data_IF_132730099399
#
_entry.id   IF_132730099399
#
_cell.length_a   1.000
_cell.length_b   1.000
_cell.length_c   1.000
_cell.angle_alpha   90.00
_cell.angle_beta   90.00
_cell.angle_gamma   90.00
#
_symmetry.space_group_name_H-M   'P 1'
#
loop_
_entity.id
_entity.type
_entity.pdbx_description
1 polymer ?
#
# COMPACT_ATOMS: atom_id res chain seq x y z
N UNK A 1 -3.15 3.67 -18.82
CA UNK A 1 -1.88 3.66 -18.04
C UNK A 1 -2.82 3.25 -17.42
N UNK A 2 -2.39 2.41 -16.15
CA UNK A 2 -3.09 2.11 -15.04
C UNK A 2 -3.12 2.98 -14.19
N UNK A 3 -4.24 3.20 -13.45
CA UNK A 3 -4.44 4.64 -12.28
C UNK A 3 -3.72 4.00 -11.20
N UNK A 4 -3.19 5.43 -10.56
CA UNK A 4 -2.02 5.53 -9.73
C UNK A 4 -2.40 4.93 -8.15
N UNK A 5 -2.09 3.66 -7.59
CA UNK A 5 -2.76 3.70 -6.04
C UNK A 5 -2.96 4.27 -4.65
N UNK A 6 -2.07 5.88 -5.31
CA UNK A 6 -2.32 6.45 -4.55
C UNK A 6 -3.29 7.55 -4.91
N UNK A 7 -4.13 7.69 -5.86
CA UNK A 7 -5.18 8.40 -6.82
C UNK A 7 -6.35 8.50 -5.69
N UNK A 8 -6.65 9.95 -5.37
CA UNK A 8 -8.20 9.95 -3.97
C UNK A 8 -9.07 8.94 -5.28
N UNK A 9 -9.18 9.33 -6.55
CA UNK A 9 -10.49 8.60 -7.31
C UNK A 9 -9.83 6.80 -7.49
N UNK A 10 -8.95 6.68 -7.32
CA UNK A 10 -8.70 4.93 -7.14
C UNK A 10 -9.04 4.28 -6.20
N UNK A 11 -8.66 5.12 -4.97
CA UNK A 11 -9.35 5.05 -3.42
C UNK A 11 -10.58 4.67 -3.07
N UNK A 12 -11.12 5.78 -3.47
CA UNK A 12 -12.34 6.09 -3.84
C UNK A 12 -13.29 5.24 -4.28
N UNK A 13 -13.32 4.66 -5.71
CA UNK A 13 -13.18 3.33 -6.44
C UNK A 13 -13.03 2.17 -5.93
N UNK A 14 -11.92 1.83 -4.75
CA UNK A 14 -12.19 0.70 -4.65
C UNK A 14 -12.72 0.22 -3.34
N UNK A 15 -13.21 1.55 -2.89
CA UNK A 15 -14.25 1.52 -1.68
C UNK A 15 -15.32 1.32 -1.88
N UNK A 16 -15.97 1.88 -3.08
CA UNK A 16 -17.57 2.35 -3.84
C UNK A 16 -17.53 0.57 -4.34
N UNK A 17 -16.36 0.27 -5.15
CA UNK A 17 -16.94 -1.67 -5.77
C UNK A 17 -16.48 -2.80 -4.41
N UNK A 18 -16.07 -2.62 -3.71
CA UNK A 18 -15.96 -3.43 -2.78
C UNK A 18 -16.49 -3.19 -1.30
N UNK A 19 -17.15 -4.30 -0.83
CA UNK A 19 -17.37 -4.21 0.64
C UNK A 19 -16.38 -4.02 1.89
N UNK A 20 -15.64 -2.90 0.91
CA UNK A 20 -14.51 -2.45 2.25
C UNK A 20 -15.30 -1.43 2.91
N UNK A 21 -15.23 -1.70 4.13
CA UNK A 21 -15.81 -0.16 4.93
C UNK A 21 -14.22 -0.03 5.59
N UNK A 22 -14.15 1.11 5.97
CA UNK A 22 -13.05 2.13 6.61
C UNK A 22 -13.33 1.72 8.24
N UNK A 23 -12.22 1.11 8.54
CA UNK A 23 -12.54 0.76 10.44
C UNK A 23 -11.81 2.01 10.98
N UNK A 24 -12.66 3.23 11.05
CA UNK A 24 -11.52 4.47 11.91
C UNK A 24 -11.02 3.85 13.29
N UNK A 25 -12.07 2.58 13.80
CA UNK A 25 -11.14 2.60 14.83
C UNK A 25 -9.88 1.82 15.22
N UNK A 26 -10.09 0.70 13.40
CA UNK A 26 -8.50 0.46 13.61
C UNK A 26 -7.41 1.16 13.21
N UNK A 27 -7.82 2.48 13.17
CA UNK A 27 -6.73 3.41 12.72
C UNK A 27 -6.57 3.34 11.03
N UNK A 28 -7.08 2.98 10.42
CA UNK A 28 -6.91 2.57 8.84
C UNK A 28 -6.61 3.96 8.28
N UNK A 29 -5.44 4.47 8.09
CA UNK A 29 -5.27 5.92 6.96
C UNK A 29 -4.40 5.61 6.03
N UNK A 30 -4.55 5.91 4.43
CA UNK A 30 -4.44 5.83 3.55
C UNK A 30 -3.25 6.60 2.98
N UNK A 31 -1.97 6.17 1.84
CA UNK A 31 -0.91 7.00 1.65
C UNK A 31 -1.57 7.17 0.31
N UNK A 32 -2.03 9.03 -0.02
CA UNK A 32 -2.07 8.99 -1.21
C UNK A 32 -1.52 10.39 -1.59
N UNK A 33 -0.03 10.44 -1.60
CA UNK A 33 0.98 10.90 -1.89
C UNK A 33 2.17 10.22 -2.70
N UNK A 34 2.89 9.94 -3.79
CA UNK A 34 3.92 9.28 -3.94
C UNK A 34 5.28 10.13 -3.96
N UNK A 35 5.06 11.21 -3.07
CA UNK A 35 6.29 11.65 -2.39
C UNK A 35 6.89 11.06 -1.12
N UNK A 36 5.31 10.84 -0.42
CA UNK A 36 5.72 10.25 0.47
C UNK A 36 6.19 8.78 0.45
N UNK A 37 5.70 7.97 -0.60
CA UNK A 37 6.07 6.61 -0.98
C UNK A 37 7.42 6.57 -1.07
N UNK A 38 7.97 7.34 -2.03
CA UNK A 38 9.27 6.94 -2.34
C UNK A 38 10.37 7.40 -1.43
N UNK A 39 10.03 8.37 -0.75
CA UNK A 39 10.81 8.62 0.81
C UNK A 39 10.70 7.57 1.43
N UNK A 40 9.66 7.01 1.83
CA UNK A 40 9.42 5.22 2.52
C UNK A 40 10.72 4.68 2.08
N UNK A 41 10.20 4.10 0.65
CA UNK A 41 10.83 3.44 -0.20
C UNK A 41 12.60 3.94 -0.27
N UNK A 42 12.95 4.81 -0.61
CA UNK A 42 14.26 5.44 -0.38
C UNK A 42 15.08 5.50 1.11
N UNK A 43 14.17 5.91 2.05
CA UNK A 43 14.88 5.39 3.44
C UNK A 43 15.12 4.41 3.83
N UNK A 44 14.26 3.03 3.13
CA UNK A 44 14.05 1.68 3.69
C UNK A 44 15.07 0.73 3.59
N UNK A 45 16.12 1.37 2.51
CA UNK A 45 17.37 0.38 1.79
C UNK A 45 17.04 -0.72 1.56
N UNK A 46 15.90 -1.27 0.79
CA UNK A 46 15.48 -2.50 0.41
C UNK A 46 15.77 -2.38 -1.38
N UNK A 47 16.69 -3.72 -0.89
CA UNK A 47 17.14 -4.02 -2.27
C UNK A 47 16.36 -5.36 -3.57
N UNK A 48 17.04 -5.54 -4.00
CA UNK A 48 16.16 -6.92 -4.85
C UNK A 48 16.41 -8.46 -4.48
N UNK A 49 17.67 -8.14 -2.94
CA UNK A 49 17.85 -9.27 -2.44
C UNK A 49 16.78 -9.89 -1.52
N UNK A 50 16.15 -9.01 -0.65
CA UNK A 50 15.47 -8.54 0.36
C UNK A 50 14.20 -9.37 0.40
N UNK A 51 13.48 -9.82 1.47
CA UNK A 51 12.34 -10.54 1.71
C UNK A 51 11.79 -9.65 3.00
N UNK A 52 10.54 -8.97 1.73
CA UNK A 52 9.67 -7.67 3.21
C UNK A 52 8.71 -8.45 3.36
N UNK A 53 8.52 -7.90 4.80
CA UNK A 53 7.25 -7.96 5.33
C UNK A 53 6.05 -6.91 5.38
N UNK A 54 5.44 -6.83 4.96
CA UNK A 54 4.32 -5.85 5.22
C UNK A 54 3.15 -6.08 6.06
N UNK A 55 2.76 -5.20 6.95
CA UNK A 55 1.93 -5.17 8.17
C UNK A 55 0.63 -3.85 7.59
N UNK A 56 -0.54 -4.15 7.17
CA UNK A 56 -1.79 -3.44 7.57
C UNK A 56 -1.36 -3.01 5.89
N UNK A 57 -1.19 -3.68 4.92
CA UNK A 57 -1.65 -3.05 3.22
C UNK A 57 -2.07 -2.33 2.63
N UNK A 58 -3.85 -2.60 3.38
CA UNK A 58 -5.02 -1.35 2.65
C UNK A 58 -4.79 -1.48 1.78
N UNK A 59 -5.12 -0.68 0.58
CA UNK A 59 -5.36 -0.58 -0.62
C UNK A 59 -4.35 -1.04 -1.38
N UNK A 60 -2.75 -1.18 -0.70
CA UNK A 60 -2.18 -1.81 -1.58
C UNK A 60 -0.95 -0.90 -2.24
N UNK A 61 -1.39 0.70 -1.73
CA UNK A 61 -0.31 1.84 -2.20
C UNK A 61 0.72 1.87 -1.80
N UNK A 62 0.98 1.07 -0.73
CA UNK A 62 2.97 1.32 -0.42
C UNK A 62 3.11 -0.19 -1.46
N UNK A 63 2.29 -1.37 -0.99
CA UNK A 63 2.57 -2.52 -1.67
C UNK A 63 3.29 -2.70 -2.80
N UNK A 64 2.01 -1.95 -3.86
CA UNK A 64 2.67 -1.96 -5.42
C UNK A 64 4.27 -1.02 -5.61
N UNK A 65 4.75 -0.41 -4.12
CA UNK A 65 6.40 -0.07 -4.74
C UNK A 65 7.03 -1.13 -3.94
N UNK A 66 6.89 -1.31 -2.74
CA UNK A 66 7.62 -2.63 -2.08
C UNK A 66 7.89 -3.42 -3.19
N UNK A 67 7.11 -4.49 -3.68
CA UNK A 67 6.99 -4.99 -4.55
C UNK A 67 7.52 -5.18 -5.67
N UNK A 68 7.99 -3.78 -6.48
CA UNK A 68 8.83 -3.48 -7.07
C UNK A 68 10.21 -3.09 -6.88
N UNK A 69 10.27 -3.37 -6.10
CA UNK A 69 11.85 -3.35 -5.25
C UNK A 69 12.60 -4.78 -4.60
N UNK A 70 11.71 -5.56 -3.68
CA UNK A 70 12.69 -6.67 -3.33
C UNK A 70 12.69 -7.63 -3.87
N UNK A 71 12.64 -8.80 -3.49
CA UNK A 71 12.76 -10.27 -4.43
C UNK A 71 11.15 -10.76 -4.22
N UNK A 72 10.68 -10.44 -3.09
CA UNK A 72 9.10 -11.45 -2.34
C UNK A 72 9.28 -10.40 -1.19
N UNK A 73 7.52 -10.00 -1.20
CA UNK A 73 7.29 -9.56 -0.41
C UNK A 73 5.63 -10.29 0.01
N UNK A 74 5.21 -10.29 1.79
CA UNK A 74 3.91 -11.14 1.80
C UNK A 74 3.45 -9.82 2.79
N UNK A 75 1.91 -9.50 2.35
CA UNK A 75 1.66 -8.59 3.05
C UNK A 75 1.13 -9.41 3.94
N UNK A 76 0.44 -8.97 4.85
CA UNK A 76 -0.64 -9.40 6.38
C UNK A 76 -1.63 -8.40 6.48
N UNK A 77 -2.74 -8.38 6.28
CA UNK A 77 -3.91 -7.51 6.71
C UNK A 77 -4.43 -8.12 7.79
N UNK A 78 -5.14 -7.41 8.97
CA UNK A 78 -5.51 -7.96 10.42
C UNK A 78 -6.94 -7.15 9.66
N UNK A 79 -7.77 -7.36 8.92
CA UNK A 79 -9.39 -7.46 8.89
C UNK A 79 -9.86 -8.43 8.13
N UNK A 80 -11.00 -9.09 8.37
CA UNK A 80 -11.83 -10.16 7.74
C UNK A 80 -12.28 -9.67 6.23
#
# INVERSE_FOLDING_TARGET
MAEKTTSIKYIKDNINSTEFHFKKELGQNFLIDDNIINKIIDNSNITKDDYVLEIGPGMGSLTYYLAQKCDKLVAIEKDD
#
